data_IF_144788729112
#
_entry.id   IF_144788729112
#
_cell.length_a   1.000
_cell.length_b   1.000
_cell.length_c   1.000
_cell.angle_alpha   90.00
_cell.angle_beta   90.00
_cell.angle_gamma   90.00
#
_symmetry.space_group_name_H-M   'P 1'
#
loop_
_entity.id
_entity.type
_entity.pdbx_description
1 polymer ?
#
# COMPACT_ATOMS: atom_id res chain seq x y z
N UNK A 1 10.78 3.74 15.59
CA UNK A 1 9.49 3.58 14.59
C UNK A 1 10.22 4.39 13.58
N UNK A 2 10.54 5.44 13.43
CA UNK A 2 11.04 6.64 12.23
C UNK A 2 12.44 5.79 11.72
N UNK A 3 13.50 5.50 12.42
CA UNK A 3 14.29 4.17 11.57
C UNK A 3 13.96 3.56 10.80
N UNK A 4 12.84 2.39 11.28
CA UNK A 4 12.35 1.77 10.43
C UNK A 4 11.63 2.11 8.94
N UNK A 5 10.72 2.98 9.09
CA UNK A 5 10.08 3.74 7.79
C UNK A 5 11.35 4.47 7.23
N UNK A 6 12.42 4.47 7.88
CA UNK A 6 13.54 5.91 6.97
C UNK A 6 14.21 4.22 5.98
N UNK A 7 14.52 3.40 6.99
CA UNK A 7 15.05 2.15 6.30
C UNK A 7 14.37 1.45 5.14
N UNK A 8 12.91 1.44 5.44
CA UNK A 8 11.89 0.96 4.40
C UNK A 8 11.55 2.20 3.37
N UNK A 9 11.40 3.21 3.45
CA UNK A 9 11.72 4.11 2.54
C UNK A 9 12.74 3.48 1.45
N UNK A 10 14.39 3.52 1.72
CA UNK A 10 14.72 3.46 0.89
C UNK A 10 15.60 1.90 0.20
N UNK A 11 14.61 1.00 1.21
CA UNK A 11 14.50 -0.32 0.63
C UNK A 11 13.17 -0.36 -0.42
N UNK A 12 12.33 0.49 -0.64
CA UNK A 12 11.31 0.39 -1.51
C UNK A 12 11.88 1.50 -2.40
N UNK A 13 12.53 2.20 -2.37
CA UNK A 13 13.56 3.28 -3.52
C UNK A 13 14.46 2.52 -4.29
N UNK A 14 15.65 1.80 -3.58
CA UNK A 14 15.82 0.34 -4.29
C UNK A 14 15.83 -0.52 -5.03
N UNK A 15 14.44 -0.83 -4.66
CA UNK A 15 13.56 -1.82 -5.29
C UNK A 15 13.03 -1.26 -6.77
N UNK A 16 12.35 -0.08 -6.54
CA UNK A 16 12.11 0.87 -7.57
C UNK A 16 13.16 0.85 -8.57
N UNK A 17 14.36 1.27 -8.31
CA UNK A 17 15.37 1.48 -9.37
C UNK A 17 15.69 -0.08 -10.11
N UNK A 18 15.09 -0.82 -9.55
CA UNK A 18 15.27 -2.14 -10.18
C UNK A 18 13.99 -2.92 -11.05
N UNK A 19 12.85 -2.17 -10.69
CA UNK A 19 12.03 -2.97 -11.12
C UNK A 19 11.16 -1.82 -12.11
N UNK A 20 10.97 -0.68 -11.99
CA UNK A 20 10.75 0.21 -12.61
C UNK A 20 9.08 0.12 -12.43
N UNK A 21 8.72 -0.38 -10.95
CA UNK A 21 7.00 -0.11 -11.11
C UNK A 21 6.30 0.32 -10.15
N UNK A 22 5.43 1.34 -10.39
CA UNK A 22 5.08 2.38 -9.50
C UNK A 22 4.52 2.08 -7.95
N UNK A 23 4.06 1.24 -7.76
CA UNK A 23 3.85 0.17 -6.71
C UNK A 23 5.04 0.37 -5.84
N UNK A 24 5.97 0.56 -5.89
CA UNK A 24 7.33 0.97 -4.93
C UNK A 24 7.55 2.04 -4.58
N UNK A 25 7.17 2.88 -5.93
CA UNK A 25 6.81 4.64 -5.71
C UNK A 25 5.67 5.13 -4.13
N UNK A 26 5.00 4.15 -4.88
CA UNK A 26 3.47 4.63 -3.51
C UNK A 26 3.68 3.75 -2.02
N UNK A 27 4.28 2.69 -2.35
CA UNK A 27 4.92 2.29 -0.44
C UNK A 27 6.05 3.05 -0.32
N UNK A 28 6.92 3.85 -0.70
CA UNK A 28 8.06 4.96 -0.52
C UNK A 28 7.59 5.94 -0.07
N UNK A 29 5.97 6.69 -0.66
CA UNK A 29 5.43 7.33 -0.35
C UNK A 29 4.87 7.49 0.92
N UNK A 30 3.91 6.35 1.24
CA UNK A 30 3.62 5.83 2.78
C UNK A 30 4.54 5.86 3.78
N UNK A 31 5.68 5.14 3.27
CA UNK A 31 6.37 5.42 4.82
C UNK A 31 6.84 6.87 4.68
N UNK A 32 7.06 7.47 3.77
CA UNK A 32 7.77 9.14 4.06
C UNK A 32 6.51 9.71 4.99
N UNK A 33 5.50 9.81 4.53
CA UNK A 33 4.36 10.32 5.09
C UNK A 33 3.88 9.97 6.33
N UNK A 34 4.23 8.33 6.73
CA UNK A 34 4.14 7.84 8.06
C UNK A 34 5.34 8.19 9.23
N UNK A 35 6.74 8.14 8.45
CA UNK A 35 7.56 9.37 8.90
C UNK A 35 7.35 10.42 9.33
N UNK A 36 6.98 11.24 8.89
CA UNK A 36 6.65 12.28 8.79
C UNK A 36 5.45 12.64 10.37
N UNK A 37 4.13 12.18 9.68
CA UNK A 37 3.31 11.75 11.17
C UNK A 37 3.71 11.65 12.66
N UNK A 38 4.81 10.00 12.58
CA UNK A 38 5.31 9.77 13.46
C UNK A 38 6.38 10.87 14.12
N UNK A 39 6.96 12.45 13.17
CA UNK A 39 7.92 12.89 13.70
C UNK A 39 7.37 14.05 14.38
N UNK A 40 6.06 14.41 14.06
CA UNK A 40 4.89 15.11 14.04
C UNK A 40 4.47 15.01 15.73
N UNK A 41 3.89 13.31 16.03
CA UNK A 41 3.32 13.09 16.84
C UNK A 41 4.06 13.01 18.07
N UNK A 42 6.00 13.05 18.05
CA UNK A 42 6.61 13.22 19.21
C UNK A 42 7.00 14.73 19.36
N UNK A 43 7.17 15.74 18.74
CA UNK A 43 6.14 17.28 18.53
C UNK A 43 5.34 17.60 19.29
N UNK A 44 4.16 16.69 18.94
CA UNK A 44 2.97 16.83 19.88
C UNK A 44 2.73 16.61 21.59
N UNK A 45 3.77 15.13 21.58
CA UNK A 45 3.90 14.94 22.82
C UNK A 45 4.83 16.29 23.65
N UNK A 46 6.07 16.25 23.09
CA UNK A 46 6.98 17.38 23.88
C UNK A 46 5.87 18.72 24.13
N UNK A 47 5.23 19.45 23.25
CA UNK A 47 5.07 20.51 23.59
C UNK A 47 3.29 20.19 24.86
N UNK A 48 2.51 19.06 24.26
CA UNK A 48 2.13 18.77 25.44
C UNK A 48 1.99 18.62 26.73
N UNK A 49 3.39 18.19 27.21
CA UNK A 49 4.07 17.94 28.37
C UNK A 49 4.48 19.59 28.88
N UNK A 50 4.17 20.09 27.83
CA UNK A 50 4.56 22.17 28.38
C UNK A 50 2.79 22.48 29.03
N UNK A 51 1.99 22.07 28.18
CA UNK A 51 0.41 22.79 28.19
C UNK A 51 -0.43 21.91 29.32
N UNK A 52 0.20 20.94 30.27
CA UNK A 52 -0.20 20.92 30.98
C UNK A 52 -1.28 21.32 31.99
N UNK A 53 -1.57 22.44 32.08
CA UNK A 53 -2.44 23.00 32.68
C UNK A 53 -3.43 23.27 32.01
N UNK A 54 -3.42 23.71 30.76
CA UNK A 54 -4.66 23.67 29.59
C UNK A 54 -5.74 21.81 29.42
N UNK A 55 -4.51 20.92 29.43
CA UNK A 55 -4.58 19.50 29.78
C UNK A 55 -5.72 19.40 31.35
N UNK A 56 -5.72 20.32 32.12
CA UNK A 56 -5.64 19.91 33.33
C UNK A 56 -7.35 20.65 33.11
N UNK A 57 -7.80 21.26 32.41
CA UNK A 57 -9.02 22.29 31.80
C UNK A 57 -9.89 21.40 31.05
N UNK A 58 -9.31 20.23 30.59
CA UNK A 58 -10.21 19.13 29.78
C UNK A 58 -10.05 19.79 28.39
N UNK A 59 -9.39 20.54 27.62
CA UNK A 59 -9.24 21.19 26.79
C UNK A 59 -8.08 20.10 25.67
N UNK A 60 -8.80 19.26 24.93
CA UNK A 60 -7.28 18.87 24.29
C UNK A 60 -7.64 19.23 22.56
N UNK A 61 -6.64 19.96 22.09
CA UNK A 61 -6.91 20.54 20.87
C UNK A 61 -6.18 19.33 20.24
N UNK A 62 -6.68 19.77 18.85
CA UNK A 62 -5.83 18.98 17.77
C UNK A 62 -4.53 19.67 17.48
N UNK A 63 -3.62 19.57 17.93
CA UNK A 63 -2.59 20.42 17.44
C UNK A 63 -1.71 20.41 15.65
N UNK A 64 -1.34 21.31 15.25
CA UNK A 64 -1.02 21.37 13.88
C UNK A 64 -1.81 20.45 12.92
N UNK A 65 -2.83 21.07 13.25
CA UNK A 65 -4.28 20.60 12.30
C UNK A 65 -3.84 20.42 10.56
N UNK A 66 -2.96 21.58 10.55
CA UNK A 66 -2.74 22.05 9.03
C UNK A 66 -1.47 20.70 8.54
N UNK A 67 -0.54 20.33 9.29
CA UNK A 67 0.34 19.61 9.00
C UNK A 67 -0.19 18.29 8.60
N UNK A 68 -1.32 17.81 9.86
CA UNK A 68 -1.93 16.70 10.10
C UNK A 68 -2.44 16.28 8.72
N UNK A 69 -3.09 17.92 8.59
CA UNK A 69 -4.23 17.07 7.21
C UNK A 69 -3.28 16.91 5.84
N UNK A 70 -2.05 17.74 5.30
CA UNK A 70 -1.50 17.61 4.43
C UNK A 70 -0.76 15.83 4.68
N UNK A 71 -0.33 15.03 6.04
CA UNK A 71 0.48 13.94 6.12
C UNK A 71 -0.71 13.08 6.00
N UNK A 72 -2.00 13.40 6.56
CA UNK A 72 -3.15 12.13 6.02
C UNK A 72 -3.48 12.15 4.64
N UNK A 73 -3.86 13.35 3.99
CA UNK A 73 -3.59 13.07 2.97
C UNK A 73 -2.86 12.32 1.82
N UNK A 74 -1.64 12.49 2.00
CA UNK A 74 -0.74 12.10 1.26
C UNK A 74 -0.82 10.24 1.75
N UNK A 75 -0.65 9.85 2.74
CA UNK A 75 -0.29 8.66 3.10
C UNK A 75 -2.07 7.93 2.82
N UNK A 76 -2.85 8.15 2.74
CA UNK A 76 -4.28 7.75 2.03
C UNK A 76 -4.08 7.73 1.00
N UNK A 77 -3.70 8.59 0.33
CA UNK A 77 -3.39 9.07 -1.43
C UNK A 77 -2.46 7.72 -1.53
N UNK A 78 -1.20 7.31 -0.84
CA UNK A 78 -0.15 6.37 -1.07
C UNK A 78 -0.88 4.71 -0.88
N UNK A 79 -1.73 4.99 -0.03
CA UNK A 79 -2.39 3.75 0.42
C UNK A 79 -3.60 3.30 -1.24
N UNK A 80 -3.76 4.69 -1.43
CA UNK A 80 -5.15 4.12 -2.50
C UNK A 80 -4.59 3.66 -3.99
N UNK A 81 -2.97 4.42 -4.24
CA UNK A 81 -2.84 4.42 -5.39
C UNK A 81 -1.44 3.12 -5.51
N UNK A 82 -1.20 2.47 -4.15
CA UNK A 82 -0.65 1.09 -4.01
C UNK A 82 -1.95 -0.10 -4.13
N UNK A 83 -3.04 -0.02 -3.77
CA UNK A 83 -3.95 -0.70 -3.48
C UNK A 83 -4.57 -0.64 -5.37
N UNK A 84 -4.60 0.37 -6.26
CA UNK A 84 -4.89 0.47 -7.66
C UNK A 84 -4.10 -0.36 -8.45
N UNK A 85 -2.22 -0.33 -8.07
CA UNK A 85 -1.06 -0.54 -8.53
C UNK A 85 -1.48 -2.62 -8.57
N UNK A 86 -1.63 -3.14 -7.53
CA UNK A 86 -1.52 -4.27 -7.01
C UNK A 86 -2.65 -4.76 -7.95
N UNK A 87 -4.25 -4.15 -8.60
CA UNK A 87 -5.19 -5.02 -8.82
C UNK A 87 -4.89 -4.52 -10.21
N UNK A 88 -3.92 -3.54 -10.77
CA UNK A 88 -3.56 -3.09 -12.43
C UNK A 88 -4.39 -1.62 -12.89
N UNK A 89 -5.28 -0.97 -12.19
CA UNK A 89 -6.60 -0.51 -12.40
C UNK A 89 -6.17 1.28 -12.03
N UNK A 90 -4.75 1.95 -11.98
CA UNK A 90 -4.29 2.40 -11.88
C UNK A 90 -4.53 3.41 -13.10
N UNK A 91 -5.62 4.27 -12.93
CA UNK A 91 -5.86 5.31 -14.23
C UNK A 91 -6.09 6.61 -13.55
N UNK A 92 -5.71 7.78 -14.09
CA UNK A 92 -5.63 9.12 -13.51
C UNK A 92 -7.29 9.07 -12.78
N UNK A 93 -8.24 8.74 -13.49
CA UNK A 93 -9.64 9.45 -12.88
C UNK A 93 -10.16 8.30 -11.53
N UNK A 94 -9.35 7.00 -11.47
CA UNK A 94 -9.85 6.34 -10.15
C UNK A 94 -8.52 6.67 -9.51
N UNK A 95 -7.46 7.50 -9.69
CA UNK A 95 -7.10 8.02 -8.37
C UNK A 95 -6.79 9.02 -8.11
N UNK A 96 -7.28 9.70 -9.05
CA UNK A 96 -7.55 11.42 -8.31
C UNK A 96 -8.85 11.84 -7.33
N UNK A 97 -9.90 10.95 -7.94
CA UNK A 97 -11.26 11.51 -7.75
C UNK A 97 -11.52 10.75 -6.29
N UNK A 98 -10.91 10.07 -5.72
CA UNK A 98 -11.23 9.10 -4.12
C UNK A 98 -10.55 9.82 -3.33
N UNK A 99 -9.24 10.23 -3.64
CA UNK A 99 -8.29 11.29 -2.99
C UNK A 99 -9.10 12.48 -2.89
N UNK A 100 -9.72 13.39 -3.87
CA UNK A 100 -9.95 14.60 -3.71
C UNK A 100 -10.93 14.47 -2.43
N UNK A 101 -12.41 13.83 -2.69
CA UNK A 101 -13.24 13.31 -2.09
C UNK A 101 -12.91 13.23 -0.37
N UNK A 102 -11.89 12.23 -0.41
CA UNK A 102 -11.46 12.36 0.96
C UNK A 102 -10.66 13.24 1.61
N UNK A 103 -9.98 14.35 0.89
CA UNK A 103 -8.96 15.43 0.94
C UNK A 103 -10.13 16.41 2.06
N UNK A 104 -11.44 16.22 0.68
CA UNK A 104 -12.67 17.19 1.16
C UNK A 104 -13.03 16.87 2.05
N UNK A 105 -13.76 15.92 2.77
CA UNK A 105 -14.08 15.73 3.63
C UNK A 105 -13.09 15.57 5.15
N UNK A 106 -12.21 15.49 4.77
CA UNK A 106 -11.14 15.66 5.99
C UNK A 106 -11.16 17.07 6.32
N UNK A 107 -10.81 17.83 5.38
CA UNK A 107 -10.75 19.64 5.83
C UNK A 107 -11.67 19.33 5.96
N UNK A 108 -13.57 19.01 5.61
CA UNK A 108 -14.40 19.87 6.41
C UNK A 108 -14.39 18.83 7.43
N UNK A 109 -13.91 18.26 8.57
CA UNK A 109 -13.88 17.29 9.66
C UNK A 109 -12.83 18.30 10.64
N UNK A 110 -12.13 19.47 10.21
CA UNK A 110 -11.60 20.37 10.79
C UNK A 110 -12.12 21.61 11.31
N UNK A 111 -13.23 21.61 10.77
CA UNK A 111 -14.29 22.93 10.78
C UNK A 111 -15.54 22.48 12.00
N UNK A 112 -15.29 21.28 12.53
CA UNK A 112 -16.63 20.52 12.99
C UNK A 112 -16.35 21.14 14.18
N UNK A 113 -17.41 21.47 15.52
CA UNK A 113 -17.63 21.65 16.47
C UNK A 113 -18.30 20.99 17.63
N UNK A 114 -18.05 20.42 18.83
CA UNK A 114 -16.79 20.36 19.48
C UNK A 114 -15.74 19.69 19.00
N UNK A 115 -14.36 20.37 19.57
CA UNK A 115 -13.38 19.35 19.54
C UNK A 115 -13.12 18.02 19.68
N UNK A 116 -13.80 17.21 20.55
CA UNK A 116 -14.19 15.95 20.25
C UNK A 116 -14.58 15.43 19.19
N UNK A 117 -15.62 15.87 18.58
CA UNK A 117 -15.97 15.86 17.07
C UNK A 117 -15.43 15.55 16.36
N UNK A 118 -14.26 17.02 16.34
CA UNK A 118 -13.45 17.21 15.26
C UNK A 118 -12.54 16.35 14.90
N UNK A 119 -11.68 15.75 15.75
CA UNK A 119 -10.58 14.88 16.08
C UNK A 119 -11.41 13.37 15.88
N UNK A 120 -12.70 12.89 16.50
CA UNK A 120 -13.64 11.70 15.99
C UNK A 120 -13.85 11.57 14.57
N UNK A 121 -14.14 12.45 14.31
CA UNK A 121 -13.97 12.63 12.70
C UNK A 121 -13.00 12.55 11.48
N UNK A 122 -11.92 13.08 11.97
CA UNK A 122 -10.32 12.83 11.46
C UNK A 122 -10.11 12.09 11.59
N UNK A 123 -10.09 11.09 12.61
CA UNK A 123 -9.20 9.67 12.62
C UNK A 123 -10.26 8.66 12.15
N UNK A 124 -11.83 8.58 12.20
CA UNK A 124 -12.83 8.08 11.75
C UNK A 124 -12.34 7.55 10.15
N UNK A 125 -12.23 9.13 9.48
CA UNK A 125 -12.08 9.52 8.15
C UNK A 125 -11.47 8.53 7.13
N UNK A 126 -9.92 8.07 7.95
CA UNK A 126 -8.95 7.83 7.62
C UNK A 126 -9.18 6.10 7.66
N UNK A 127 -9.67 5.32 8.89
CA UNK A 127 -10.11 4.14 8.77
C UNK A 127 -11.22 3.92 7.60
N UNK A 128 -12.48 4.77 7.61
CA UNK A 128 -13.22 3.98 6.60
C UNK A 128 -12.64 4.30 5.03
N UNK A 129 -11.82 5.36 5.22
CA UNK A 129 -11.28 5.26 3.34
C UNK A 129 -10.26 4.10 3.32
N UNK A 130 -9.48 3.64 4.73
CA UNK A 130 -8.73 2.03 4.56
C UNK A 130 -9.76 1.06 4.05
N UNK A 131 -11.17 1.27 4.96
CA UNK A 131 -11.96 0.09 4.38
C UNK A 131 -12.93 0.45 2.79
N UNK A 132 -12.90 1.64 2.49
CA UNK A 132 -12.94 1.78 1.30
C UNK A 132 -12.43 1.18 -0.30
N UNK A 133 -10.76 1.22 0.60
CA UNK A 133 -9.57 0.41 -0.71
C UNK A 133 -9.81 -0.77 -0.10
N UNK A 134 -10.19 -1.96 1.08
CA UNK A 134 -10.35 -3.26 1.09
C UNK A 134 -11.10 -3.33 -0.22
N UNK A 135 -12.71 -2.67 0.28
CA UNK A 135 -13.88 -3.02 -0.26
C UNK A 135 -13.57 -2.81 -1.56
N UNK A 136 -12.81 -1.81 -2.36
CA UNK A 136 -12.84 -1.91 -4.04
C UNK A 136 -11.22 -3.12 -4.07
N UNK A 137 -10.43 -3.50 -3.46
CA UNK A 137 -9.91 -4.43 -3.79
C UNK A 137 -10.59 -6.06 -3.68
N UNK A 138 -11.79 -6.09 -2.84
CA UNK A 138 -12.15 -7.16 -2.70
C UNK A 138 -13.25 -7.57 -3.78
N UNK A 139 -13.62 -6.37 -4.59
CA UNK A 139 -14.61 -6.13 -5.53
C UNK A 139 -13.64 -6.71 -6.91
N UNK A 140 -12.73 -6.02 -7.36
CA UNK A 140 -11.87 -6.30 -8.27
C UNK A 140 -11.27 -7.70 -7.84
N UNK A 141 -10.90 -8.37 -6.57
CA UNK A 141 -10.44 -9.91 -6.87
C UNK A 141 -11.88 -10.41 -7.36
N UNK A 142 -13.56 -10.42 -7.04
CA UNK A 142 -14.28 -11.29 -7.83
C UNK A 142 -13.97 -10.99 -9.10
N UNK A 143 -13.81 -10.08 -9.74
CA UNK A 143 -13.66 -9.77 -10.95
C UNK A 143 -12.27 -10.97 -11.86
N UNK A 144 -11.34 -11.13 -10.64
CA UNK A 144 -10.15 -11.80 -11.50
C UNK A 144 -10.74 -13.05 -12.17
N UNK A 145 -9.72 -13.58 -12.90
CA UNK A 145 -9.61 -14.99 -13.62
C UNK A 145 -8.93 -15.67 -12.32
N UNK A 146 -9.80 -17.08 -12.34
CA UNK A 146 -9.48 -18.27 -11.22
C UNK A 146 -7.74 -18.42 -10.97
N UNK A 147 -6.94 -18.40 -11.67
CA UNK A 147 -5.67 -18.14 -11.95
C UNK A 147 -5.08 -16.89 -11.29
N UNK A 148 -5.55 -16.17 -11.45
CA UNK A 148 -5.04 -14.76 -11.39
C UNK A 148 -5.46 -14.84 -9.45
N UNK A 149 -6.36 -14.61 -9.28
CA UNK A 149 -7.29 -14.91 -7.66
C UNK A 149 -6.59 -15.70 -6.88
N UNK A 150 -5.61 -16.99 -7.57
CA UNK A 150 -5.04 -17.92 -6.41
C UNK A 150 -3.69 -17.09 -6.41
N UNK A 151 -3.13 -16.56 -7.38
CA UNK A 151 -1.64 -15.83 -7.38
C UNK A 151 -1.91 -14.53 -6.42
N UNK A 152 -2.91 -13.74 -6.52
CA UNK A 152 -3.49 -12.63 -5.84
C UNK A 152 -3.49 -12.88 -4.48
N UNK A 153 -4.25 -13.74 -4.01
CA UNK A 153 -4.76 -14.58 -2.47
C UNK A 153 -3.17 -15.17 -1.98
N UNK A 154 -2.69 -15.91 -2.76
CA UNK A 154 -1.17 -16.44 -2.24
C UNK A 154 -0.29 -15.65 -1.64
N UNK A 155 -0.12 -14.45 -2.61
CA UNK A 155 0.54 -13.44 -2.63
C UNK A 155 0.46 -12.11 -1.11
N UNK A 156 -1.16 -11.45 -1.34
CA UNK A 156 -1.35 -10.88 -0.70
C UNK A 156 -2.62 -11.16 0.36
N UNK A 157 -3.24 -12.18 0.13
CA UNK A 157 -3.97 -12.31 1.11
C UNK A 157 -4.25 -12.65 2.75
N UNK A 158 -3.00 -12.97 3.12
CA UNK A 158 -2.62 -12.90 4.65
C UNK A 158 -2.25 -11.78 5.01
N UNK A 159 -1.66 -11.03 4.09
CA UNK A 159 -1.45 -9.23 4.92
C UNK A 159 -2.43 -8.40 4.54
N UNK A 160 -3.66 -8.57 3.66
CA UNK A 160 -5.13 -7.74 3.32
C UNK A 160 -5.64 -8.15 4.69
N UNK A 161 -6.05 -9.43 5.30
CA UNK A 161 -6.95 -9.78 6.45
C UNK A 161 -6.44 -9.37 7.44
N UNK A 162 -5.33 -9.29 7.55
CA UNK A 162 -4.23 -9.05 9.01
C UNK A 162 -4.36 -7.27 8.62
N UNK A 163 -4.63 -6.84 7.65
CA UNK A 163 -4.38 -5.17 7.52
C UNK A 163 -5.69 -4.08 7.68
N UNK A 164 -6.71 -5.76 7.51
CA UNK A 164 -8.57 -5.25 7.21
C UNK A 164 -8.31 -5.30 9.32
N UNK A 165 -8.36 -6.41 9.65
CA UNK A 165 -8.57 -6.38 11.06
C UNK A 165 -7.66 -5.81 11.96
N UNK A 166 -6.51 -4.93 11.66
CA UNK A 166 -5.71 -4.04 12.72
C UNK A 166 -6.74 -2.61 12.44
N UNK A 167 -7.13 -2.57 10.94
CA UNK A 167 -7.60 -1.17 10.70
C UNK A 167 -9.41 -1.37 11.54
N UNK A 168 -10.09 -2.27 11.92
CA UNK A 168 -10.92 -2.34 12.48
C UNK A 168 -10.57 -2.10 14.46
N UNK A 169 -10.00 -3.08 14.67
CA UNK A 169 -9.07 -2.10 15.74
C UNK A 169 -8.72 -0.64 15.97
N UNK A 170 -7.91 -0.41 14.75
CA UNK A 170 -8.12 0.74 15.09
C UNK A 170 -9.02 2.10 15.02
N UNK A 171 -9.82 1.69 14.62
CA UNK A 171 -11.39 2.30 14.86
C UNK A 171 -12.01 2.38 16.09
N UNK A 172 -11.63 1.14 16.56
CA UNK A 172 -12.16 0.57 17.85
C UNK A 172 -11.35 1.53 19.18
N UNK A 173 -10.03 1.69 18.63
CA UNK A 173 -9.11 2.28 19.43
C UNK A 173 -9.79 3.60 20.05
N UNK A 174 -9.31 4.33 18.62
CA UNK A 174 -9.79 5.72 18.29
C UNK A 174 -11.24 5.83 18.87
N UNK A 175 -12.12 5.19 18.65
CA UNK A 175 -13.86 5.39 19.23
C UNK A 175 -13.37 5.56 21.03
N UNK A 176 -13.08 4.24 21.50
CA UNK A 176 -12.82 3.94 23.17
C UNK A 176 -12.27 4.82 23.76
N UNK A 177 -10.83 5.65 22.89
CA UNK A 177 -9.95 6.14 23.78
C UNK A 177 -10.43 7.82 23.88
N UNK A 178 -11.02 8.58 23.16
CA UNK A 178 -11.65 9.21 22.80
C UNK A 178 -13.25 9.40 24.02
N UNK A 179 -13.81 8.37 24.00
CA UNK A 179 -15.20 7.86 25.39
C UNK A 179 -14.75 7.76 26.50
N UNK A 180 -12.94 7.48 26.66
CA UNK A 180 -12.60 7.14 27.84
C UNK A 180 -11.86 8.67 28.39
N UNK A 181 -11.57 9.66 27.47
CA UNK A 181 -11.28 10.49 27.73
C UNK A 181 -12.49 11.45 28.22
N UNK A 182 -13.21 11.31 27.55
CA UNK A 182 -14.67 12.42 28.14
C UNK A 182 -14.90 11.61 29.53
N UNK A 183 -14.98 10.74 30.11
CA UNK A 183 -15.41 10.13 31.39
C UNK A 183 -14.00 10.32 32.10
N UNK A 184 -12.66 10.15 32.00
CA UNK A 184 -11.37 10.10 32.84
C UNK A 184 -11.53 11.80 32.82
N UNK A 185 -11.97 12.53 32.47
CA UNK A 185 -11.84 13.91 32.75
C UNK A 185 -11.11 14.63 33.78
N UNK A 186 -11.63 13.91 34.99
CA UNK A 186 -10.79 13.48 36.43
C UNK A 186 -9.85 13.30 36.60
N UNK A 187 -9.52 12.54 35.82
CA UNK A 187 -8.52 11.75 36.17
C UNK A 187 -7.08 11.77 35.28
N UNK A 188 -5.75 12.52 35.34
CA UNK A 188 -5.07 13.52 34.13
C UNK A 188 -4.00 12.56 33.71
N UNK A 189 -3.53 11.52 34.67
CA UNK A 189 -2.58 10.57 34.31
C UNK A 189 -3.55 9.20 33.44
N UNK A 190 -4.41 8.87 33.89
CA UNK A 190 -5.45 8.19 32.60
C UNK A 190 -5.44 8.91 31.52
N UNK A 191 -6.12 9.97 30.72
CA UNK A 191 -5.98 10.68 30.19
C UNK A 191 -5.16 10.51 29.19
N UNK A 192 -3.49 11.18 29.74
CA UNK A 192 -2.37 10.61 29.11
C UNK A 192 -2.21 9.28 28.31
N UNK A 193 -2.45 8.39 29.15
CA UNK A 193 -2.22 7.23 28.95
C UNK A 193 -3.10 6.74 27.25
N UNK A 194 -4.27 6.87 27.59
CA UNK A 194 -5.08 6.56 26.08
C UNK A 194 -4.81 7.52 24.83
N UNK A 195 -4.02 8.78 25.42
CA UNK A 195 -3.83 9.97 24.34
C UNK A 195 -2.63 9.26 23.52
N UNK A 196 -1.32 9.13 24.03
CA UNK A 196 -0.37 8.69 23.09
C UNK A 196 -0.45 7.11 22.25
N UNK A 197 -1.29 6.58 22.46
CA UNK A 197 -1.67 5.20 22.13
C UNK A 197 -2.24 4.40 21.05
N UNK A 198 -1.39 4.62 19.71
CA UNK A 198 -1.93 4.02 18.40
C UNK A 198 -1.49 2.76 18.00
N UNK A 199 -1.69 1.69 19.03
CA UNK A 199 -0.92 0.64 19.13
C UNK A 199 -1.91 -0.18 17.72
N UNK A 200 -2.61 -0.79 17.21
CA UNK A 200 -2.91 -1.39 16.16
C UNK A 200 -2.49 -0.38 14.86
N UNK A 201 -2.15 0.65 14.53
CA UNK A 201 -1.79 1.60 13.47
C UNK A 201 -0.12 1.55 13.56
N UNK A 202 0.24 1.34 14.20
CA UNK A 202 1.87 1.21 15.06
C UNK A 202 1.92 -0.44 14.48
N UNK A 203 1.02 -1.69 14.90
CA UNK A 203 0.71 -2.76 14.46
C UNK A 203 1.11 -2.75 12.99
N UNK A 204 0.38 -2.18 12.32
CA UNK A 204 -0.34 -1.98 10.77
C UNK A 204 1.14 -1.58 10.21
N UNK A 205 1.42 -0.41 10.30
CA UNK A 205 2.93 -0.20 10.16
C UNK A 205 3.97 -1.44 9.83
N UNK A 206 4.19 -2.01 11.28
CA UNK A 206 5.01 -2.94 10.91
C UNK A 206 5.24 -4.27 10.71
N UNK A 207 3.47 -4.39 10.18
CA UNK A 207 2.98 -5.67 9.21
C UNK A 207 3.29 -5.07 7.88
N UNK A 208 3.19 -3.46 7.28
CA UNK A 208 3.68 -3.03 6.45
C UNK A 208 4.95 -3.15 5.99
N UNK A 209 5.95 -3.34 7.10
CA UNK A 209 7.47 -3.38 7.03
C UNK A 209 7.66 -4.25 6.30
N UNK A 210 7.33 -5.14 7.29
CA UNK A 210 7.41 -6.91 6.95
C UNK A 210 7.20 -6.97 6.09
N UNK A 211 5.73 -6.81 5.34
CA UNK A 211 5.57 -7.50 4.01
C UNK A 211 6.62 -6.87 2.77
N UNK A 212 6.65 -5.42 2.79
CA UNK A 212 7.68 -5.20 1.63
C UNK A 212 9.28 -5.78 1.87
N UNK A 213 9.87 -5.52 2.89
CA UNK A 213 11.20 -5.94 3.28
C UNK A 213 11.16 -7.60 2.61
N UNK A 214 10.23 -8.40 3.42
CA UNK A 214 10.22 -10.01 2.50
C UNK A 214 10.25 -9.95 1.11
N UNK A 215 9.21 -9.35 0.21
CA UNK A 215 8.36 -8.53 -0.91
C UNK A 215 10.04 -8.77 -1.72
N UNK A 216 10.73 -7.43 -0.91
CA UNK A 216 11.76 -7.12 -1.77
C UNK A 216 12.84 -7.79 -1.58
N UNK A 217 13.58 -8.63 -0.85
CA UNK A 217 13.94 -9.63 -0.29
C UNK A 217 14.28 -11.05 -1.67
N UNK A 218 12.71 -11.10 -1.77
CA UNK A 218 12.38 -12.49 -2.70
C UNK A 218 12.57 -11.55 -4.29
N UNK A 219 12.42 -10.43 -4.38
CA UNK A 219 12.65 -9.99 -6.03
C UNK A 219 14.09 -9.69 -5.91
N UNK A 220 14.68 -9.34 -4.88
CA UNK A 220 16.25 -9.42 -5.34
C UNK A 220 16.76 -10.43 -5.65
N UNK A 221 16.12 -11.72 -4.45
CA UNK A 221 16.71 -13.15 -4.37
C UNK A 221 16.44 -13.66 -5.93
N UNK A 222 15.32 -13.86 -6.55
CA UNK A 222 14.97 -14.13 -7.78
C UNK A 222 15.95 -13.43 -9.00
N UNK A 223 16.35 -12.26 -8.70
CA UNK A 223 17.11 -11.16 -10.08
C UNK A 223 18.57 -11.45 -9.60
N UNK A 224 19.25 -11.43 -8.42
CA UNK A 224 20.58 -11.59 -8.28
C UNK A 224 21.25 -13.27 -8.23
N UNK A 225 20.51 -14.51 -7.90
CA UNK A 225 20.62 -15.62 -7.27
C UNK A 225 20.86 -16.29 -8.81
N UNK A 226 21.30 -16.09 -9.59
CA UNK A 226 21.83 -16.90 -10.62
C UNK A 226 22.66 -17.98 -10.20
N UNK A 227 21.89 -18.84 -10.22
CA UNK A 227 22.95 -20.50 -9.63
C UNK A 227 24.03 -20.65 -10.37
N UNK A 228 24.85 -20.48 -9.49
CA UNK A 228 26.48 -20.30 -9.38
C UNK A 228 26.45 -21.88 -9.15
N UNK A 229 27.01 -22.80 -10.90
CA UNK A 229 27.04 -23.90 -10.80
C UNK A 229 26.56 -24.40 -11.29
N UNK A 230 24.72 -24.45 -12.03
CA UNK A 230 23.95 -25.21 -12.47
C UNK A 230 24.42 -25.09 -14.40
N UNK A 231 24.73 -26.37 -14.91
CA UNK A 231 24.78 -26.44 -16.32
C UNK A 231 23.53 -25.86 -17.03
N UNK A 232 24.19 -24.95 -18.25
CA UNK A 232 23.54 -24.14 -18.76
C UNK A 232 21.82 -24.75 -19.62
N UNK A 233 22.21 -26.29 -19.39
CA UNK A 233 21.28 -27.08 -19.69
C UNK A 233 20.07 -27.28 -18.53
N UNK A 234 20.56 -26.94 -17.70
CA UNK A 234 19.50 -26.91 -16.57
C UNK A 234 19.31 -25.48 -15.99
N UNK A 235 19.54 -24.64 -16.20
CA UNK A 235 19.25 -23.80 -16.47
C UNK A 235 18.06 -23.39 -17.66
N UNK A 236 18.25 -23.85 -18.85
CA UNK A 236 17.49 -23.84 -20.16
C UNK A 236 15.92 -24.41 -19.29
N UNK A 237 16.13 -25.68 -18.81
CA UNK A 237 14.76 -26.60 -18.24
C UNK A 237 14.36 -25.81 -17.49
N UNK A 238 14.92 -25.68 -16.34
CA UNK A 238 14.44 -24.72 -15.17
C UNK A 238 13.74 -23.46 -16.08
N UNK A 239 13.90 -22.62 -16.73
CA UNK A 239 13.50 -21.38 -17.69
C UNK A 239 12.73 -21.41 -18.47
N UNK A 240 12.68 -22.90 -18.86
CA UNK A 240 11.44 -23.65 -19.52
C UNK A 240 9.92 -23.94 -19.16
N UNK A 241 10.39 -24.71 -17.92
CA UNK A 241 9.51 -24.85 -17.11
C UNK A 241 8.47 -23.69 -16.06
N UNK A 242 8.91 -23.04 -15.91
CA UNK A 242 8.67 -21.83 -15.30
C UNK A 242 8.27 -20.53 -16.51
N UNK A 243 8.49 -20.58 -17.98
CA UNK A 243 7.79 -19.96 -18.96
C UNK A 243 6.30 -20.83 -19.46
N UNK A 244 6.40 -22.04 -18.86
CA UNK A 244 5.56 -22.70 -19.92
C UNK A 244 3.99 -23.13 -18.58
N UNK A 245 4.83 -23.09 -17.13
CA UNK A 245 4.15 -22.98 -15.82
C UNK A 245 3.68 -21.53 -15.88
N UNK A 246 4.18 -19.87 -16.01
CA UNK A 246 3.46 -18.98 -16.72
C UNK A 246 2.15 -18.61 -17.25
N UNK A 247 3.02 -19.39 -18.53
CA UNK A 247 1.31 -19.34 -19.73
C UNK A 247 0.43 -20.10 -19.08
N UNK A 248 0.45 -21.25 -18.66
CA UNK A 248 -0.62 -22.25 -18.39
C UNK A 248 -1.43 -21.55 -17.03
N UNK A 249 -0.80 -20.36 -16.27
CA UNK A 249 -1.31 -20.07 -15.09
C UNK A 249 -2.07 -18.94 -15.33
N UNK A 250 -1.46 -17.73 -16.80
CA UNK A 250 -2.17 -16.98 -17.46
C UNK A 250 -3.31 -17.40 -17.98
N UNK A 251 -3.42 -18.63 -18.44
CA UNK A 251 -3.83 -18.73 -19.76
C UNK A 251 -3.73 -18.42 -21.23
N UNK A 252 -1.97 -18.27 -21.14
CA UNK A 252 -2.03 -17.56 -22.83
C UNK A 252 -1.62 -18.52 -23.87
N UNK A 253 -2.52 -18.45 -25.23
CA UNK A 253 -3.17 -19.02 -25.91
C UNK A 253 -1.64 -19.65 -26.80
N UNK A 254 -1.28 -20.75 -27.08
CA UNK A 254 -0.18 -21.19 -28.11
C UNK A 254 0.31 -20.35 -28.78
N UNK A 255 -0.23 -19.57 -29.21
CA UNK A 255 0.22 -18.10 -30.41
C UNK A 255 0.88 -16.91 -29.75
N UNK A 256 -0.59 -16.84 -28.40
CA UNK A 256 0.20 -15.43 -27.90
C UNK A 256 1.73 -16.48 -27.11
N UNK A 257 2.06 -17.92 -26.73
CA UNK A 257 3.42 -18.10 -26.06
C UNK A 257 4.53 -18.08 -27.25
N UNK A 258 4.01 -18.18 -28.32
CA UNK A 258 5.06 -17.84 -29.68
C UNK A 258 5.53 -15.98 -29.86
N UNK A 259 4.52 -15.80 -29.78
CA UNK A 259 5.13 -14.22 -29.48
C UNK A 259 5.46 -13.68 -28.24
N UNK A 260 5.32 -14.36 -27.10
CA UNK A 260 6.07 -13.72 -26.23
C UNK A 260 7.24 -14.40 -25.89
N UNK A 261 7.58 -15.92 -26.59
CA UNK A 261 8.91 -16.32 -26.23
C UNK A 261 10.19 -15.18 -26.90
N UNK A 262 9.68 -15.08 -28.21
CA UNK A 262 10.32 -13.91 -29.06
C UNK A 262 10.24 -12.73 -28.46
N UNK A 263 9.66 -12.17 -28.20
CA UNK A 263 9.60 -10.79 -27.25
C UNK A 263 10.33 -10.86 -25.91
N UNK A 264 10.69 -11.95 -25.36
CA UNK A 264 11.56 -12.21 -24.07
C UNK A 264 13.19 -12.33 -24.58
N UNK A 265 12.91 -12.71 -25.98
CA UNK A 265 14.17 -13.11 -26.73
C UNK A 265 14.97 -11.35 -27.27
N UNK A 266 14.43 -10.50 -27.38
CA UNK A 266 14.41 -9.09 -27.35
C UNK A 266 13.85 -8.74 -28.83
N UNK A 267 13.80 -9.97 -30.07
CA UNK A 267 12.84 -9.89 -31.34
C UNK A 267 11.94 -8.47 -31.34
N UNK A 268 12.11 -7.53 -32.31
CA UNK A 268 10.89 -6.48 -32.91
C UNK A 268 10.07 -7.37 -33.45
N UNK A 269 8.70 -6.55 -33.62
CA UNK A 269 7.66 -6.93 -34.19
C UNK A 269 7.58 -7.29 -35.50
N UNK A 270 8.57 -7.02 -36.49
CA UNK A 270 8.57 -7.21 -37.85
C UNK A 270 9.32 -8.62 -37.88
N UNK A 271 10.27 -8.96 -36.71
CA UNK A 271 11.21 -9.90 -37.01
C UNK A 271 10.00 -11.12 -36.50
N UNK A 272 9.29 -10.93 -35.51
CA UNK A 272 8.55 -12.07 -35.31
C UNK A 272 7.26 -12.16 -36.21
N UNK A 273 7.02 -11.06 -36.87
CA UNK A 273 6.14 -11.50 -37.53
C UNK A 273 6.35 -12.12 -39.02
N UNK A 274 7.75 -12.10 -39.26
CA UNK A 274 8.35 -12.69 -39.96
C UNK A 274 8.80 -14.30 -40.18
N UNK A 275 8.95 -14.54 -38.78
CA UNK A 275 9.60 -15.66 -38.55
C UNK A 275 8.05 -16.51 -38.02
N UNK A 276 7.19 -15.97 -37.44
CA UNK A 276 5.58 -16.89 -37.30
C UNK A 276 4.94 -16.69 -38.64
N UNK A 277 5.33 -16.35 -39.39
CA UNK A 277 4.69 -16.37 -40.62
C UNK A 277 3.45 -15.36 -40.18
N UNK A 278 2.83 -14.45 -39.81
CA UNK A 278 1.83 -13.53 -39.27
C UNK A 278 1.96 -11.81 -39.68
N UNK A 279 0.93 -11.71 -39.77
CA UNK A 279 1.06 -9.91 -39.68
C UNK A 279 1.96 -9.28 -38.73
N UNK A 280 2.21 -7.91 -38.69
CA UNK A 280 2.88 -7.29 -37.86
C UNK A 280 1.50 -6.70 -37.18
N UNK A 281 0.66 -6.48 -37.56
CA UNK A 281 -0.57 -6.11 -36.91
C UNK A 281 -1.12 -7.38 -36.05
N UNK A 282 -1.01 -8.36 -36.33
CA UNK A 282 -1.15 -9.24 -35.60
C UNK A 282 -0.98 -9.93 -34.43
N UNK A 283 0.65 -9.35 -34.95
CA UNK A 283 1.71 -9.87 -33.45
C UNK A 283 1.51 -8.19 -32.31
N UNK A 284 0.96 -7.45 -32.83
CA UNK A 284 0.69 -6.10 -31.91
C UNK A 284 -1.11 -6.90 -31.27
N UNK A 285 -1.88 -7.39 -31.71
CA UNK A 285 -3.03 -7.72 -31.58
C UNK A 285 -2.55 -8.96 -29.83
N UNK A 286 -1.96 -9.45 -30.61
CA UNK A 286 -0.94 -10.99 -29.77
C UNK A 286 -0.11 -10.62 -28.23
N UNK A 287 0.24 -9.38 -28.74
CA UNK A 287 1.39 -8.54 -27.40
C UNK A 287 0.63 -8.04 -26.83
N UNK A 288 -0.96 -6.91 -27.45
CA UNK A 288 -1.68 -6.35 -26.27
C UNK A 288 -2.43 -7.26 -25.81
N UNK A 289 -2.86 -8.70 -26.14
CA UNK A 289 -3.75 -9.46 -25.45
C UNK A 289 -2.70 -10.09 -24.09
N UNK A 290 -1.00 -10.02 -24.16
CA UNK A 290 -0.50 -10.88 -23.19
C UNK A 290 -0.55 -9.78 -21.85
N UNK A 291 -0.60 -7.87 -22.78
CA UNK A 291 -0.28 -7.52 -21.15
C UNK A 291 -1.21 -6.86 -21.01
#
# INVERSE_FOLDING_TARGET
FILICMVTVCVSACTYLFSHRRVHLAIAAFFVFNMLEGSLALLDEYQRQQLLSEIIAGQFPLLHEQAKFIFSVGLMASVWVFSLEIVNRCDPFNAIVPNVIFASLELLSLSLEPEWLKQLSFYALRSFYLFAAFTMLAFEYENMRPAVKQAFSSRYGKFLICAAVLTLLMLIEDTCALGLRIIASNNPGLQLFFYERNLPENALTLLAVFFVIRSSAQFFSLRFSAPSGVSEEVSRQVVEARFSSFCDVRGISERERDVLEQLLEGADNRTIAESLFISIGTVKSHAHAIY
#
